data_IF_293196601079
#
_entry.id   IF_293196601079
#
_cell.length_a   1.000
_cell.length_b   1.000
_cell.length_c   1.000
_cell.angle_alpha   90.00
_cell.angle_beta   90.00
_cell.angle_gamma   90.00
#
_symmetry.space_group_name_H-M   'P 1'
#
loop_
_entity.id
_entity.type
_entity.pdbx_description
1 polymer ?
#
# COMPACT_ATOMS: atom_id res chain seq x y z
N UNK A 1 -8.39 -19.31 4.44
CA UNK A 1 -7.43 -20.33 5.32
C UNK A 1 -7.63 -19.71 6.53
N UNK A 2 -7.97 -18.16 7.72
CA UNK A 2 -8.24 -18.12 8.86
C UNK A 2 -9.62 -18.84 9.50
N UNK A 3 -10.64 -18.95 8.38
CA UNK A 3 -11.61 -19.42 8.69
C UNK A 3 -12.01 -21.26 9.43
N UNK A 4 -11.20 -21.49 8.41
CA UNK A 4 -10.86 -22.76 8.09
C UNK A 4 -9.89 -23.34 9.46
N UNK A 5 -8.28 -22.75 9.49
CA UNK A 5 -7.96 -23.17 11.02
C UNK A 5 -9.28 -22.69 12.03
N UNK A 6 -9.85 -22.08 12.60
CA UNK A 6 -10.71 -21.89 13.45
C UNK A 6 -11.73 -22.72 13.62
N UNK A 7 -12.25 -23.40 12.59
CA UNK A 7 -12.92 -24.68 12.98
C UNK A 7 -12.37 -25.96 12.87
N UNK A 8 -11.10 -26.56 12.31
CA UNK A 8 -10.50 -27.63 12.38
C UNK A 8 -9.74 -26.91 14.05
N UNK A 9 -9.46 -26.28 14.61
CA UNK A 9 -9.21 -25.01 16.38
C UNK A 9 -10.21 -25.85 16.97
N UNK A 10 -11.46 -25.39 16.54
CA UNK A 10 -12.78 -25.84 17.76
C UNK A 10 -13.48 -27.48 17.21
N UNK A 11 -13.00 -28.04 16.55
CA UNK A 11 -13.26 -29.68 15.92
C UNK A 11 -11.84 -30.04 16.93
N UNK A 12 -10.87 -29.81 17.33
CA UNK A 12 -10.24 -30.46 18.56
C UNK A 12 -10.33 -30.08 19.91
N UNK A 13 -10.85 -29.10 20.18
CA UNK A 13 -11.60 -28.63 21.68
C UNK A 13 -12.73 -29.28 22.05
N UNK A 14 -13.84 -29.64 21.05
CA UNK A 14 -14.78 -30.11 21.01
C UNK A 14 -14.59 -31.79 20.97
N UNK A 15 -13.38 -31.99 20.06
CA UNK A 15 -12.89 -33.81 20.73
C UNK A 15 -12.77 -34.13 22.01
N UNK A 16 -11.86 -33.14 22.22
CA UNK A 16 -11.35 -33.18 23.78
C UNK A 16 -12.24 -33.38 24.82
N UNK A 17 -13.04 -32.37 24.47
CA UNK A 17 -14.47 -32.18 25.42
C UNK A 17 -15.54 -33.57 25.58
N UNK A 18 -15.58 -34.09 24.64
CA UNK A 18 -16.08 -35.38 24.29
C UNK A 18 -15.26 -36.79 24.87
N UNK A 19 -14.15 -36.76 24.72
CA UNK A 19 -13.27 -37.77 25.14
C UNK A 19 -13.23 -37.82 26.67
N UNK A 20 -13.32 -35.97 27.33
CA UNK A 20 -13.73 -36.17 28.64
C UNK A 20 -14.86 -36.50 29.13
N UNK A 21 -16.32 -36.52 28.49
CA UNK A 21 -17.42 -36.46 28.91
C UNK A 21 -17.74 -38.46 28.64
N UNK A 22 -16.71 -39.00 27.94
CA UNK A 22 -16.50 -40.73 27.63
C UNK A 22 -16.13 -41.11 28.89
N UNK A 23 -15.69 -40.21 29.73
CA UNK A 23 -15.08 -41.01 31.25
C UNK A 23 -16.42 -40.86 32.05
N UNK A 24 -17.78 -40.64 31.80
CA UNK A 24 -18.23 -40.65 32.45
C UNK A 24 -19.49 -42.09 32.56
N UNK A 25 -20.28 -42.46 33.43
CA UNK A 25 -20.56 -43.74 33.49
C UNK A 25 -22.11 -43.37 32.61
N UNK A 26 -22.47 -44.76 31.74
CA UNK A 26 -23.40 -44.59 30.55
C UNK A 26 -24.57 -44.43 31.03
N UNK A 27 -25.11 -43.06 30.50
CA UNK A 27 -26.38 -42.70 31.16
C UNK A 27 -27.76 -43.48 30.11
N UNK A 28 -27.20 -44.29 29.52
CA UNK A 28 -28.14 -45.25 28.54
C UNK A 28 -27.69 -46.78 28.43
N UNK A 29 -28.57 -47.29 29.35
CA UNK A 29 -28.10 -49.28 28.36
C UNK A 29 -27.52 -49.18 27.08
N UNK A 30 -27.07 -49.81 27.13
CA UNK A 30 -26.47 -50.27 25.16
C UNK A 30 -25.76 -48.86 24.86
N UNK A 31 -25.90 -47.90 24.85
CA UNK A 31 -25.44 -46.70 24.87
C UNK A 31 -23.55 -46.48 24.10
N UNK A 32 -23.21 -47.79 25.05
CA UNK A 32 -21.55 -47.95 24.73
C UNK A 32 -21.24 -48.13 23.40
N UNK A 33 -22.34 -48.78 23.16
CA UNK A 33 -21.53 -49.38 21.44
C UNK A 33 -21.99 -48.12 20.54
N UNK A 34 -23.10 -47.17 20.62
CA UNK A 34 -23.26 -45.87 20.22
C UNK A 34 -21.88 -45.14 20.42
N UNK A 35 -21.53 -44.93 21.94
CA UNK A 35 -20.26 -44.30 22.44
C UNK A 35 -18.91 -44.18 21.71
N UNK A 36 -18.81 -45.71 21.37
CA UNK A 36 -17.73 -46.60 20.61
C UNK A 36 -17.74 -45.73 19.05
N UNK A 37 -18.35 -46.33 18.51
CA UNK A 37 -18.96 -45.81 17.13
C UNK A 37 -18.78 -44.48 16.83
N UNK A 38 -19.46 -43.56 17.44
CA UNK A 38 -19.15 -41.97 17.68
C UNK A 38 -17.77 -41.33 17.81
N UNK A 39 -16.97 -42.15 18.63
CA UNK A 39 -15.95 -41.88 19.23
C UNK A 39 -14.77 -41.85 18.11
N UNK A 40 -14.65 -43.17 17.66
CA UNK A 40 -14.04 -43.87 16.52
C UNK A 40 -13.99 -42.51 15.31
N UNK A 41 -14.89 -42.15 15.03
CA UNK A 41 -15.40 -41.36 13.45
C UNK A 41 -14.85 -39.83 14.21
N UNK A 42 -15.37 -39.28 15.11
CA UNK A 42 -14.55 -38.13 15.68
C UNK A 42 -12.85 -38.23 15.93
N UNK A 43 -12.42 -39.34 16.57
CA UNK A 43 -11.10 -39.52 17.00
C UNK A 43 -10.49 -39.23 15.11
N UNK A 44 -10.77 -39.84 14.13
CA UNK A 44 -10.50 -39.93 12.43
C UNK A 44 -10.50 -37.96 12.26
N UNK A 45 -12.16 -37.13 12.76
CA UNK A 45 -11.75 -36.20 12.10
C UNK A 45 -11.29 -35.12 12.94
N UNK A 46 -10.49 -35.46 13.76
CA UNK A 46 -9.93 -34.54 15.20
C UNK A 46 -8.83 -34.84 14.71
N UNK A 47 -7.94 -36.12 13.60
CA UNK A 47 -6.76 -36.64 13.29
C UNK A 47 -6.52 -35.99 12.11
N UNK A 48 -7.70 -35.66 11.14
CA UNK A 48 -7.46 -34.59 10.00
C UNK A 48 -7.61 -33.31 10.29
N UNK A 49 -8.57 -32.97 11.17
CA UNK A 49 -8.10 -31.62 12.06
C UNK A 49 -6.89 -30.76 12.51
N UNK A 50 -5.95 -31.61 13.31
CA UNK A 50 -4.90 -31.80 13.88
C UNK A 50 -4.02 -31.52 12.52
N UNK A 51 -3.69 -32.22 11.46
CA UNK A 51 -3.16 -32.51 10.51
C UNK A 51 -3.31 -31.27 9.51
N UNK A 52 -4.36 -30.75 9.31
CA UNK A 52 -4.64 -29.44 8.51
C UNK A 52 -4.48 -28.10 9.57
N UNK A 53 -4.75 -28.25 11.07
CA UNK A 53 -4.25 -27.05 11.38
C UNK A 53 -2.72 -26.64 11.50
N UNK A 54 -2.00 -28.15 11.67
CA UNK A 54 -0.54 -28.35 11.62
C UNK A 54 -0.05 -27.36 10.46
N UNK A 55 -0.77 -28.30 9.14
CA UNK A 55 -0.10 -27.80 7.94
C UNK A 55 -0.15 -26.15 7.65
N UNK A 56 -1.65 -25.81 7.75
CA UNK A 56 -1.59 -23.90 7.81
C UNK A 56 -0.42 -23.31 8.85
N UNK A 57 -0.42 -23.89 10.05
CA UNK A 57 0.74 -23.14 10.48
C UNK A 57 1.92 -23.27 10.16
N UNK A 58 2.56 -24.51 9.60
CA UNK A 58 3.85 -24.35 8.82
C UNK A 58 3.93 -23.79 7.90
N UNK A 59 2.62 -24.31 7.13
CA UNK A 59 2.71 -22.99 5.75
C UNK A 59 2.72 -21.50 6.11
N UNK A 60 2.65 -20.70 7.12
CA UNK A 60 2.87 -19.37 7.22
C UNK A 60 3.73 -19.18 8.16
N UNK A 61 4.59 -20.19 8.92
CA UNK A 61 5.92 -20.87 8.95
C UNK A 61 7.07 -20.71 8.14
N UNK A 62 6.48 -21.08 7.13
CA UNK A 62 7.66 -21.63 6.08
C UNK A 62 7.57 -20.17 4.84
N UNK A 63 6.62 -20.02 5.05
CA UNK A 63 6.42 -18.18 4.48
C UNK A 63 7.09 -17.53 5.00
N UNK A 64 6.81 -16.97 6.14
CA UNK A 64 8.25 -16.31 7.06
C UNK A 64 9.35 -16.48 7.04
N UNK A 65 9.91 -17.39 6.81
CA UNK A 65 11.08 -17.82 6.73
C UNK A 65 11.75 -17.57 5.17
N UNK A 66 10.68 -18.02 4.45
CA UNK A 66 11.05 -17.19 2.99
C UNK A 66 11.34 -16.03 2.44
N UNK A 67 10.39 -15.35 3.12
CA UNK A 67 10.25 -13.67 3.11
C UNK A 67 11.42 -13.11 3.47
N UNK A 68 11.64 -13.83 4.89
CA UNK A 68 12.97 -13.21 5.62
C UNK A 68 14.68 -13.43 4.75
N UNK A 69 14.60 -14.60 4.08
CA UNK A 69 15.64 -14.85 3.08
C UNK A 69 15.76 -14.08 2.13
N UNK A 70 14.33 -13.19 1.90
CA UNK A 70 14.07 -12.05 0.46
C UNK A 70 13.92 -10.99 0.94
N UNK A 71 14.66 -10.56 1.81
CA UNK A 71 14.86 -9.21 2.64
C UNK A 71 15.12 -8.08 1.85
N UNK A 72 16.20 -8.46 1.72
CA UNK A 72 17.20 -7.61 0.71
C UNK A 72 16.65 -6.67 -0.31
N UNK A 73 15.64 -7.57 -1.17
CA UNK A 73 14.76 -6.95 -2.07
C UNK A 73 13.52 -5.87 -1.88
N UNK A 74 12.82 -5.96 -0.63
CA UNK A 74 11.87 -5.61 0.20
C UNK A 74 12.98 -3.81 0.30
N UNK A 75 14.09 -4.42 0.52
CA UNK A 75 15.04 -2.69 0.95
C UNK A 75 15.13 -2.29 -0.44
N UNK A 76 15.30 -2.64 -1.47
CA UNK A 76 15.70 -2.22 -2.45
C UNK A 76 14.42 -1.79 -2.97
N UNK A 77 13.18 -2.45 -2.81
CA UNK A 77 12.61 -1.44 -3.81
C UNK A 77 11.93 -0.41 -2.68
N UNK A 78 11.75 0.12 -1.30
CA UNK A 78 12.09 0.85 -0.15
C UNK A 78 12.85 1.95 -0.67
N UNK A 79 14.03 1.45 -1.15
CA UNK A 79 15.21 2.30 -1.36
C UNK A 79 14.71 3.13 -2.90
N UNK A 80 13.49 2.48 -3.57
CA UNK A 80 13.36 3.45 -4.82
C UNK A 80 12.49 4.09 -4.79
N UNK A 81 11.27 3.45 -4.11
CA UNK A 81 10.26 3.99 -3.68
C UNK A 81 10.50 5.67 -2.41
N UNK A 82 11.53 5.63 -1.93
CA UNK A 82 12.68 6.58 -1.45
C UNK A 82 12.72 7.81 -2.35
N UNK A 83 13.64 7.03 -3.59
CA UNK A 83 14.20 7.96 -4.74
C UNK A 83 13.20 8.66 -5.03
N UNK A 84 11.97 8.28 -5.59
CA UNK A 84 10.45 8.88 -5.79
C UNK A 84 10.02 10.16 -4.66
N UNK A 85 9.83 9.45 -3.19
CA UNK A 85 9.60 10.47 -2.50
C UNK A 85 10.55 12.17 -2.24
N UNK A 86 12.02 11.80 -2.58
CA UNK A 86 12.74 12.55 -2.37
C UNK A 86 12.63 13.66 -3.70
N UNK A 87 12.16 12.93 -5.25
CA UNK A 87 11.89 13.60 -6.00
C UNK A 87 10.25 14.77 -5.96
N UNK A 88 9.40 14.08 -5.05
CA UNK A 88 8.07 14.85 -4.72
C UNK A 88 8.57 15.79 -3.21
N UNK A 89 9.66 15.84 -2.64
CA UNK A 89 9.96 16.63 -2.17
C UNK A 89 10.61 17.87 -2.31
N UNK A 90 10.87 17.82 -3.56
CA UNK A 90 11.73 18.90 -4.41
C UNK A 90 10.61 20.03 -4.70
N UNK A 91 9.32 19.32 -4.84
CA UNK A 91 8.52 20.02 -5.94
C UNK A 91 7.78 20.53 -4.77
N UNK A 92 7.32 20.06 -3.33
CA UNK A 92 6.48 20.37 -2.04
C UNK A 92 7.73 21.26 -1.32
N UNK A 93 8.87 21.28 -1.76
CA UNK A 93 9.99 22.65 -0.48
C UNK A 93 9.51 23.70 -1.47
N UNK A 94 9.05 24.06 -2.43
CA UNK A 94 8.62 25.07 -3.04
C UNK A 94 7.23 25.87 -2.89
N UNK A 95 7.01 24.91 -2.00
CA UNK A 95 5.36 25.31 -1.31
C UNK A 95 5.99 26.32 -0.08
N UNK A 96 5.47 27.21 0.43
CA UNK A 96 5.26 27.30 1.71
C UNK A 96 5.10 26.87 2.97
N UNK A 97 3.54 25.78 2.56
CA UNK A 97 3.44 24.87 3.75
C UNK A 97 4.53 24.13 4.12
N UNK A 98 5.46 23.65 3.74
CA UNK A 98 6.10 22.93 3.37
C UNK A 98 7.93 23.14 3.65
N UNK A 99 7.74 24.32 4.13
CA UNK A 99 9.00 24.86 3.98
C UNK A 99 9.71 24.60 5.29
N UNK A 100 9.02 24.01 6.51
CA UNK A 100 9.58 23.21 7.69
C UNK A 100 10.50 21.80 7.18
N UNK A 101 10.48 21.47 6.27
CA UNK A 101 11.03 20.34 5.65
C UNK A 101 12.34 20.03 5.26
N UNK A 102 13.03 21.18 4.93
CA UNK A 102 14.94 22.02 4.88
C UNK A 102 14.61 22.26 6.41
N UNK A 103 15.80 21.07 7.19
CA UNK A 103 17.03 21.59 7.76
C UNK A 103 18.44 21.11 6.78
N UNK A 104 18.87 22.23 6.43
CA UNK A 104 20.44 22.18 5.77
C UNK A 104 20.96 20.63 5.35
N UNK A 105 20.45 21.17 4.01
CA UNK A 105 21.88 20.10 2.88
C UNK A 105 21.21 19.70 1.94
N UNK A 106 21.84 20.55 0.35
CA UNK A 106 21.82 20.12 -1.12
C UNK A 106 22.10 18.49 -0.82
N UNK A 107 21.47 17.88 -0.85
CA UNK A 107 22.19 16.55 -1.87
C UNK A 107 21.72 15.25 -1.25
N UNK A 108 21.47 15.13 0.16
CA UNK A 108 20.63 13.79 0.41
C UNK A 108 19.31 14.24 1.33
N UNK A 109 18.00 13.84 0.71
CA UNK A 109 16.89 13.86 1.61
C UNK A 109 17.26 12.65 2.11
N UNK A 110 17.11 12.38 3.69
CA UNK A 110 17.93 11.51 4.46
C UNK A 110 15.90 11.24 5.12
N UNK A 111 16.13 9.98 5.91
CA UNK A 111 15.19 9.50 6.40
C UNK A 111 14.14 9.96 7.46
N UNK A 112 15.05 10.95 8.24
CA UNK A 112 14.20 12.23 9.17
C UNK A 112 13.37 12.82 8.25
N UNK A 113 13.56 13.90 7.06
CA UNK A 113 13.07 14.54 6.29
C UNK A 113 12.15 13.76 5.33
N UNK A 114 11.76 12.62 5.23
CA UNK A 114 10.45 11.86 4.88
C UNK A 114 9.76 11.42 6.23
N UNK A 115 10.23 11.30 7.50
CA UNK A 115 9.41 11.61 8.65
C UNK A 115 8.76 12.64 8.45
N UNK A 116 9.31 13.88 8.46
CA UNK A 116 8.73 15.02 8.39
C UNK A 116 7.92 15.53 7.82
N UNK A 117 8.43 14.89 6.37
CA UNK A 117 7.16 15.44 5.04
C UNK A 117 6.12 14.29 5.31
N UNK A 118 6.27 13.12 6.28
CA UNK A 118 5.12 12.10 6.77
C UNK A 118 3.70 12.94 7.54
N UNK A 119 4.42 13.13 8.56
CA UNK A 119 4.22 14.25 9.71
C UNK A 119 3.57 15.08 9.71
N UNK A 120 4.05 16.10 8.37
CA UNK A 120 3.21 17.42 8.20
C UNK A 120 1.64 16.90 7.01
N UNK A 121 1.61 15.85 6.49
CA UNK A 121 0.72 15.25 5.38
C UNK A 121 -0.32 15.13 6.62
N UNK A 122 0.24 13.82 7.67
CA UNK A 122 -0.45 13.32 8.63
C UNK A 122 -1.41 14.61 9.23
N UNK A 123 -1.03 15.19 9.91
CA UNK A 123 -1.03 16.40 11.10
C UNK A 123 -1.97 17.49 10.09
N UNK A 124 -1.86 17.40 8.88
CA UNK A 124 -2.94 18.19 8.45
C UNK A 124 -4.14 18.78 8.54
N UNK A 125 -4.71 20.03 8.90
CA UNK A 125 -6.03 19.97 9.00
C UNK A 125 -7.16 19.53 7.78
N UNK A 126 -8.13 19.05 8.20
CA UNK A 126 -9.29 18.82 7.27
C UNK A 126 -9.92 19.95 6.70
N UNK A 127 -10.33 20.45 5.80
CA UNK A 127 -10.84 21.02 5.07
C UNK A 127 -12.60 21.56 5.13
N UNK A 128 -13.21 22.32 5.75
CA UNK A 128 -14.82 22.50 5.87
C UNK A 128 -15.12 22.41 4.47
N UNK A 129 -15.47 21.13 3.98
CA UNK A 129 -16.11 21.33 2.55
C UNK A 129 -16.49 22.34 1.76
N UNK A 130 -14.83 22.81 1.83
CA UNK A 130 -14.69 23.61 0.25
C UNK A 130 -13.97 23.09 -0.41
N UNK A 131 -14.23 22.82 -1.86
CA UNK A 131 -13.70 22.79 -2.98
C UNK A 131 -12.54 23.56 -3.45
N UNK A 132 -11.48 23.33 -3.83
CA UNK A 132 -10.35 24.00 -4.03
C UNK A 132 -10.27 24.54 -5.71
N UNK A 133 -10.91 23.59 -5.94
CA UNK A 133 -11.20 23.29 -7.73
C UNK A 133 -12.34 23.90 -7.70
N UNK A 134 -13.22 23.69 -9.51
CA UNK A 134 -14.50 23.51 -8.98
C UNK A 134 -14.96 22.14 -9.31
N UNK A 135 -15.79 21.48 -8.36
CA UNK A 135 -16.51 20.39 -8.20
C UNK A 135 -16.21 19.52 -9.73
N UNK A 136 -16.60 19.85 -11.00
CA UNK A 136 -16.19 19.37 -11.87
C UNK A 136 -15.12 18.47 -12.40
N UNK A 137 -14.00 19.47 -12.24
CA UNK A 137 -12.19 19.05 -11.96
C UNK A 137 -12.13 17.13 -11.13
N UNK A 138 -12.43 17.70 -9.85
CA UNK A 138 -12.49 16.70 -8.68
C UNK A 138 -13.08 15.54 -8.71
N UNK A 139 -14.69 15.54 -9.43
CA UNK A 139 -15.48 14.56 -10.28
C UNK A 139 -14.62 13.73 -10.83
N UNK A 140 -14.16 15.04 -12.10
CA UNK A 140 -13.69 14.14 -13.32
C UNK A 140 -12.59 13.38 -13.20
N UNK A 141 -11.86 13.28 -12.02
CA UNK A 141 -10.62 12.23 -11.78
C UNK A 141 -10.78 11.81 -10.90
N UNK A 142 -11.57 11.68 -10.54
CA UNK A 142 -11.79 10.95 -9.00
C UNK A 142 -11.11 11.14 -7.65
N UNK A 143 -10.80 12.39 -7.81
CA UNK A 143 -9.60 12.77 -6.55
C UNK A 143 -10.72 13.80 -6.13
N UNK A 144 -10.76 13.84 -4.39
CA UNK A 144 -11.26 14.83 -3.84
C UNK A 144 -10.28 15.47 -3.02
N UNK A 145 -10.03 16.88 -2.93
CA UNK A 145 -9.33 17.94 -2.10
C UNK A 145 -9.55 17.42 -0.30
N UNK A 146 -9.53 17.19 0.43
CA UNK A 146 -9.76 17.23 1.57
C UNK A 146 -8.78 17.56 2.77
N UNK A 147 -7.83 18.11 2.47
CA UNK A 147 -6.43 18.78 3.52
C UNK A 147 -5.68 19.68 2.77
N UNK A 148 -5.73 20.57 4.09
CA UNK A 148 -5.45 21.82 3.66
C UNK A 148 -4.01 22.19 2.71
N UNK A 149 -2.86 20.67 3.06
CA UNK A 149 -1.35 20.53 2.20
C UNK A 149 -1.93 20.25 0.72
N UNK A 150 -3.08 19.66 0.44
CA UNK A 150 -3.71 19.49 -0.83
C UNK A 150 -3.70 20.78 -1.58
N UNK A 151 -4.97 21.95 -0.41
CA UNK A 151 -5.21 23.09 -1.34
C UNK A 151 -3.79 23.94 -1.52
N UNK A 152 -2.91 24.20 -0.56
CA UNK A 152 -2.07 24.58 -0.58
C UNK A 152 -0.57 24.09 -2.38
N UNK A 153 -0.84 22.84 -2.13
CA UNK A 153 -0.46 22.04 -3.12
C UNK A 153 -1.38 22.73 -4.89
N UNK A 154 -2.66 22.30 -4.59
CA UNK A 154 -3.41 23.18 -5.47
C UNK A 154 -3.22 24.71 -6.21
N UNK A 155 -2.65 25.25 -5.59
CA UNK A 155 -2.80 26.45 -5.32
C UNK A 155 -1.32 26.77 -6.21
N UNK A 156 -0.52 26.10 -5.57
CA UNK A 156 1.31 26.39 -6.18
C UNK A 156 1.17 25.97 -7.45
N UNK A 157 0.38 24.93 -7.47
CA UNK A 157 0.16 24.77 -9.52
C UNK A 157 -0.38 25.55 -10.65
N UNK A 158 -1.49 26.31 -9.62
CA UNK A 158 -1.69 27.53 -10.94
C UNK A 158 -0.67 28.54 -10.70
N UNK A 159 -0.34 28.45 -9.71
CA UNK A 159 1.00 29.75 -9.32
C UNK A 159 2.03 29.58 -11.00
N UNK A 160 2.74 28.80 -10.73
CA UNK A 160 3.77 27.57 -10.93
C UNK A 160 4.05 28.17 -12.69
N UNK A 161 4.94 28.38 -13.29
CA UNK A 161 5.36 28.43 -14.46
C UNK A 161 5.24 27.50 -15.35
N UNK A 162 4.54 27.35 -16.43
CA UNK A 162 4.06 26.12 -17.36
C UNK A 162 5.76 25.44 -17.83
N UNK A 163 6.44 25.93 -18.38
CA UNK A 163 7.96 25.04 -18.35
C UNK A 163 8.13 24.56 -16.75
N UNK A 164 8.50 24.85 -16.11
CA UNK A 164 8.74 24.47 -14.63
C UNK A 164 8.04 23.31 -14.03
N UNK A 165 6.74 23.49 -14.54
CA UNK A 165 5.88 22.66 -13.83
C UNK A 165 6.34 21.39 -15.23
N UNK A 166 6.07 21.59 -16.32
CA UNK A 166 6.54 20.30 -17.56
C UNK A 166 7.98 19.58 -16.90
N UNK A 167 9.00 20.55 -16.75
CA UNK A 167 10.21 20.00 -16.20
C UNK A 167 10.07 18.84 -15.04
N UNK A 168 9.82 19.50 -13.97
CA UNK A 168 9.06 18.96 -12.50
C UNK A 168 8.86 17.69 -12.87
N UNK A 169 7.34 17.42 -14.05
CA UNK A 169 6.92 16.04 -14.56
C UNK A 169 7.79 15.15 -15.35
N UNK A 170 8.01 15.70 -16.02
CA UNK A 170 9.05 14.96 -16.72
C UNK A 170 10.20 14.08 -16.02
N UNK A 171 10.61 14.76 -14.99
CA UNK A 171 11.31 14.41 -14.26
C UNK A 171 11.36 13.12 -13.59
N UNK A 172 9.84 12.89 -12.70
CA UNK A 172 9.22 11.73 -12.71
C UNK A 172 9.29 10.67 -13.36
N UNK A 173 8.71 10.61 -14.69
CA UNK A 173 8.44 10.20 -15.92
C UNK A 173 9.63 8.83 -15.80
N UNK A 174 10.84 9.66 -15.80
CA UNK A 174 12.34 8.75 -15.82
C UNK A 174 12.40 7.94 -14.89
N UNK A 175 12.22 8.47 -13.14
CA UNK A 175 11.77 7.20 -12.20
C UNK A 175 10.78 6.04 -12.30
N UNK A 176 9.94 6.63 -12.95
CA UNK A 176 8.34 5.60 -12.83
C UNK A 176 8.90 4.55 -13.70
N UNK A 177 9.33 5.60 -15.13
CA UNK A 177 9.97 4.20 -15.97
C UNK A 177 10.89 2.95 -15.21
N UNK A 178 11.76 3.37 -14.96
CA UNK A 178 13.35 2.55 -14.16
C UNK A 178 12.64 1.78 -12.92
N UNK A 179 11.28 2.37 -12.30
CA UNK A 179 11.05 1.80 -11.12
C UNK A 179 9.85 0.38 -11.53
N UNK A 180 9.02 0.87 -12.42
CA UNK A 180 8.54 0.08 -13.13
C UNK A 180 8.77 -1.15 -13.92
N UNK A 181 10.13 -1.06 -14.68
CA UNK A 181 10.98 -2.33 -15.17
C UNK A 181 11.36 -3.45 -14.03
N UNK A 182 12.06 -2.69 -12.87
CA UNK A 182 12.76 -2.83 -11.80
C UNK A 182 11.23 -3.83 -11.21
N UNK A 183 10.44 -3.29 -10.53
CA UNK A 183 9.62 -4.07 -9.99
C UNK A 183 8.95 -5.08 -10.84
N UNK A 184 8.60 -4.88 -12.21
CA UNK A 184 7.84 -6.01 -12.95
C UNK A 184 9.04 -7.29 -12.99
N UNK A 185 10.29 -7.02 -12.78
CA UNK A 185 11.29 -7.66 -13.00
C UNK A 185 11.33 -8.62 -11.90
N UNK A 186 10.98 -7.79 -10.48
CA UNK A 186 10.71 -8.68 -9.46
C UNK A 186 9.59 -9.03 -8.91
N UNK A 187 8.74 -8.76 -9.82
CA UNK A 187 6.92 -9.53 -9.85
C UNK A 187 7.14 -11.12 -9.98
N UNK A 188 7.69 -11.56 -11.33
CA UNK A 188 8.28 -12.23 -12.49
C UNK A 188 9.28 -13.11 -10.92
N UNK A 189 10.15 -13.29 -10.45
CA UNK A 189 10.69 -13.54 -9.83
C UNK A 189 10.61 -13.84 -7.98
N UNK A 190 9.29 -13.11 -7.11
CA UNK A 190 9.17 -13.10 -6.00
C UNK A 190 7.65 -13.50 -5.62
N UNK A 191 7.73 -14.85 -5.34
CA UNK A 191 6.53 -15.24 -4.57
C UNK A 191 5.71 -14.55 -3.51
N UNK A 192 6.63 -13.80 -3.08
CA UNK A 192 6.17 -13.56 -1.50
C UNK A 192 5.55 -12.34 -2.01
N UNK A 193 5.75 -11.71 -2.82
CA UNK A 193 4.96 -10.26 -3.49
C UNK A 193 2.93 -10.26 -3.58
N UNK A 194 3.01 -11.18 -4.03
CA UNK A 194 1.88 -11.94 -4.29
C UNK A 194 0.95 -12.47 -2.63
N UNK A 195 1.61 -12.57 -1.90
CA UNK A 195 0.51 -12.78 -0.77
C UNK A 195 1.00 -11.32 -0.09
N UNK A 196 1.56 -10.52 -0.46
CA UNK A 196 1.19 -9.35 0.33
C UNK A 196 -0.14 -8.23 0.00
N UNK A 197 -1.02 -8.35 -0.25
CA UNK A 197 -1.91 -7.71 -0.38
C UNK A 197 -1.77 -6.35 -0.78
N UNK A 198 -1.56 -5.42 0.29
CA UNK A 198 -1.33 -4.12 -0.33
C UNK A 198 -0.51 -3.58 -1.09
N UNK A 199 1.17 -4.62 -0.90
CA UNK A 199 2.22 -4.10 -1.50
C UNK A 199 1.73 -4.06 -3.03
N UNK A 200 1.26 -5.39 -3.53
CA UNK A 200 1.54 -5.50 -5.03
C UNK A 200 0.10 -4.28 -5.65
N UNK A 201 -0.75 -4.56 -4.96
CA UNK A 201 -1.98 -3.61 -5.24
C UNK A 201 -1.20 -2.00 -5.26
N UNK A 202 -0.48 -1.04 -4.36
CA UNK A 202 -0.20 -0.29 -4.26
C UNK A 202 1.20 -0.14 -5.32
N UNK A 203 1.98 -1.07 -5.60
CA UNK A 203 2.75 -0.96 -6.24
C UNK A 203 2.25 -1.27 -7.46
N UNK A 204 0.99 -2.12 -7.82
CA UNK A 204 0.47 -2.04 -9.41
C UNK A 204 -0.03 -0.08 -9.65
N UNK A 205 -0.58 0.23 -8.57
CA UNK A 205 -1.13 1.46 -8.70
C UNK A 205 -0.45 2.36 -8.93
N UNK A 206 0.99 2.56 -8.21
CA UNK A 206 2.09 2.96 -8.72
C UNK A 206 3.17 3.08 -9.69
N UNK A 207 2.87 1.95 -10.16
CA UNK A 207 3.78 1.15 -11.60
C UNK A 207 2.02 1.29 -12.90
N UNK A 208 1.55 1.30 -12.90
CA UNK A 208 0.53 1.37 -13.69
C UNK A 208 0.31 2.23 -14.74
N UNK A 209 0.56 2.00 -15.92
CA UNK A 209 0.98 2.97 -16.80
C UNK A 209 -0.77 3.72 -17.22
N UNK A 210 -1.39 3.44 -16.75
CA UNK A 210 -3.40 3.94 -16.99
C UNK A 210 -3.39 4.72 -15.38
N UNK A 211 -2.90 4.58 -14.48
CA UNK A 211 -2.87 5.43 -13.30
C UNK A 211 -1.74 7.07 -13.50
N UNK A 212 -0.54 6.57 -13.68
CA UNK A 212 -0.04 8.15 -14.15
C UNK A 212 0.10 8.32 -15.17
N UNK A 213 -0.76 7.81 -16.31
CA UNK A 213 -1.51 8.33 -17.82
C UNK A 213 -2.10 9.92 -17.53
N UNK A 214 -3.07 9.86 -16.03
CA UNK A 214 -3.92 11.17 -16.58
C UNK A 214 -2.12 12.65 -15.75
N UNK A 215 -1.31 12.18 -15.11
CA UNK A 215 -0.86 13.10 -14.81
C UNK A 215 0.29 13.54 -15.94
N UNK A 216 0.83 12.22 -17.14
CA UNK A 216 2.07 12.32 -17.88
C UNK A 216 1.37 12.63 -19.34
N UNK A 217 -0.03 12.44 -19.45
CA UNK A 217 -0.52 12.60 -20.41
C UNK A 217 -1.39 13.99 -20.58
N UNK A 218 -1.99 14.85 -19.30
CA UNK A 218 -2.12 15.97 -19.07
C UNK A 218 -0.56 16.57 -19.25
N UNK A 219 0.21 16.75 -18.78
CA UNK A 219 1.89 17.41 -19.27
C UNK A 219 1.83 17.27 -20.79
N UNK A 220 1.71 15.99 -21.05
CA UNK A 220 1.89 15.84 -22.89
C UNK A 220 1.50 16.83 -23.14
N UNK A 221 -0.47 17.14 -22.91
CA UNK A 221 -1.08 18.20 -23.69
C UNK A 221 -0.52 19.59 -23.72
N UNK A 222 0.12 20.01 -22.42
CA UNK A 222 0.47 21.21 -21.72
C UNK A 222 1.71 21.15 -22.86
N UNK A 223 2.48 20.28 -22.86
CA UNK A 223 3.92 20.65 -23.46
C UNK A 223 3.24 20.96 -25.07
N UNK A 224 2.08 20.29 -25.93
CA UNK A 224 1.51 20.96 -27.04
C UNK A 224 0.86 21.84 -27.41
N UNK A 225 0.43 22.18 -26.44
CA UNK A 225 -0.06 23.67 -26.05
C UNK A 225 0.94 24.75 -25.87
N UNK A 226 2.09 24.81 -24.93
CA UNK A 226 2.94 25.69 -25.23
C UNK A 226 3.85 25.52 -26.71
N UNK A 227 3.99 24.64 -27.28
CA UNK A 227 4.61 25.23 -28.93
C UNK A 227 3.51 25.73 -29.44
N UNK A 228 2.70 25.67 -29.25
CA UNK A 228 1.02 26.09 -30.01
C UNK A 228 1.15 27.70 -29.59
N UNK A 229 1.42 28.92 -30.55
CA UNK A 229 1.80 30.25 -29.99
C UNK A 229 0.54 30.81 -29.89
N UNK A 230 -0.72 30.19 -29.80
CA UNK A 230 -2.01 30.70 -29.11
C UNK A 230 -3.03 30.07 -28.13
N UNK A 231 -2.30 30.26 -27.05
CA UNK A 231 -3.07 29.12 -26.05
C UNK A 231 -4.05 29.96 -25.32
N UNK A 232 -5.48 29.58 -25.45
CA UNK A 232 -6.35 30.51 -24.42
C UNK A 232 -6.31 30.38 -22.74
N UNK A 233 -5.74 31.29 -21.73
CA UNK A 233 -5.67 31.50 -20.54
C UNK A 233 -6.33 30.41 -19.86
N UNK A 234 -8.02 30.44 -19.90
CA UNK A 234 -8.83 29.53 -19.32
C UNK A 234 -8.04 27.86 -19.67
N UNK A 235 -8.32 27.76 -20.75
CA UNK A 235 -7.49 26.52 -21.17
C UNK A 235 -6.47 25.77 -20.71
N UNK A 236 -5.46 26.75 -19.86
CA UNK A 236 -3.70 26.60 -19.35
C UNK A 236 -4.25 26.41 -17.87
N UNK A 237 -5.23 27.20 -17.55
CA UNK A 237 -5.61 26.98 -15.89
C UNK A 237 -6.39 25.55 -15.82
N UNK A 238 -7.14 24.84 -16.87
CA UNK A 238 -7.77 23.80 -16.59
C UNK A 238 -6.87 22.43 -16.87
N UNK A 239 -6.11 22.84 -18.12
CA UNK A 239 -4.54 21.95 -17.21
C UNK A 239 -3.75 21.78 -16.44
N UNK A 240 -3.50 22.73 -15.64
CA UNK A 240 -2.61 22.98 -14.31
C UNK A 240 -3.47 22.39 -13.14
N UNK A 241 -4.96 22.29 -13.43
CA UNK A 241 -6.08 21.76 -12.13
C UNK A 241 -5.84 19.91 -12.49
N UNK A 242 -5.79 20.17 -13.88
CA UNK A 242 -5.72 18.36 -14.10
C UNK A 242 -4.56 17.56 -13.57
N UNK A 243 -3.09 18.08 -14.34
CA UNK A 243 -2.05 17.91 -13.45
C UNK A 243 -2.09 17.93 -11.90
N UNK A 244 -2.22 18.98 -11.15
CA UNK A 244 -2.29 18.85 -9.87
C UNK A 244 -3.06 17.98 -9.32
N UNK A 245 -4.62 17.97 -9.76
CA UNK A 245 -5.02 16.31 -9.28
C UNK A 245 -4.78 14.80 -9.89
N UNK A 246 -3.89 14.71 -10.99
CA UNK A 246 -3.12 13.71 -11.21
C UNK A 246 -1.91 13.95 -10.16
N UNK A 247 -1.33 14.61 -9.65
CA UNK A 247 -0.19 14.61 -8.97
C UNK A 247 -0.32 14.96 -7.47
N UNK A 248 -1.54 14.83 -6.60
CA UNK A 248 -1.56 14.82 -5.61
C UNK A 248 -2.41 13.25 -5.15
N UNK A 249 -2.89 12.32 -6.62
CA UNK A 249 -2.78 11.27 -6.21
C UNK A 249 -1.45 10.32 -6.02
N UNK A 250 -1.08 10.44 -7.58
CA UNK A 250 0.67 9.72 -7.19
C UNK A 250 1.48 10.30 -6.10
N UNK A 251 1.57 11.35 -5.13
CA UNK A 251 2.22 11.59 -4.51
C UNK A 251 1.33 10.73 -3.06
N UNK A 252 0.08 10.77 -3.03
CA UNK A 252 -0.86 9.60 -2.06
C UNK A 252 -0.39 8.19 -2.68
N UNK A 253 -0.66 8.01 -3.48
CA UNK A 253 -0.09 6.34 -3.46
C UNK A 253 1.31 6.40 -3.39
N UNK A 254 2.48 7.10 -3.63
CA UNK A 254 3.98 6.97 -3.39
C UNK A 254 3.99 7.04 -1.95
N UNK A 255 3.47 7.38 -1.37
CA UNK A 255 3.47 7.36 0.70
C UNK A 255 2.73 6.01 0.96
N UNK A 256 1.58 6.07 0.46
CA UNK A 256 1.16 4.25 0.52
C UNK A 256 1.85 3.26 0.51
N UNK A 257 2.64 3.33 -0.52
CA UNK A 257 3.47 2.02 -1.34
C UNK A 257 4.43 1.88 -0.52
N UNK A 258 5.09 2.95 -0.02
CA UNK A 258 6.41 3.07 1.22
C UNK A 258 5.91 2.87 2.53
N UNK A 259 4.70 3.11 3.26
CA UNK A 259 4.29 3.19 4.52
C UNK A 259 3.95 1.19 4.56
N UNK A 260 2.96 0.98 3.71
CA UNK A 260 3.37 -0.56 3.33
C UNK A 260 4.42 -1.48 3.40
N UNK A 261 5.73 -1.44 2.44
CA UNK A 261 7.00 -1.97 2.70
C UNK A 261 7.61 -1.66 3.97
N UNK A 262 7.39 -0.44 4.69
CA UNK A 262 8.09 -0.15 5.72
C UNK A 262 7.41 -1.23 7.11
N UNK A 263 6.23 -1.05 7.10
CA UNK A 263 5.50 -2.09 8.10
C UNK A 263 5.51 -3.65 7.74
N UNK A 264 5.93 -3.86 6.38
CA UNK A 264 6.23 -5.30 6.08
C UNK A 264 7.92 -5.53 6.79
N UNK A 265 8.46 -4.47 6.46
CA UNK A 265 10.02 -4.98 6.90
C UNK A 265 10.13 -5.10 8.49
N UNK A 266 9.50 -4.17 9.42
CA UNK A 266 9.51 -3.73 10.48
C UNK A 266 8.86 -4.61 11.26
N UNK A 267 7.50 -5.58 10.70
CA UNK A 267 7.04 -6.80 10.92
C UNK A 267 8.11 -8.08 10.88
N UNK A 268 8.84 -7.92 10.11
CA UNK A 268 9.60 -9.47 9.95
C UNK A 268 11.15 -9.30 10.50
N UNK A 269 11.59 -7.99 10.80
CA UNK A 269 12.42 -7.64 11.96
C UNK A 269 12.85 -7.78 13.25
N UNK A 270 11.24 -7.68 13.40
CA UNK A 270 11.12 -7.79 14.79
C UNK A 270 10.65 -8.84 15.36
N UNK A 271 10.69 -10.10 14.52
CA UNK A 271 10.36 -11.17 14.42
C UNK A 271 8.33 -11.31 14.77
N UNK A 272 7.79 -10.48 14.17
CA UNK A 272 6.41 -10.24 14.47
C UNK A 272 5.61 -11.35 13.91
N UNK A 273 6.02 -12.84 13.67
CA UNK A 273 5.02 -13.24 12.91
C UNK A 273 3.30 -13.49 12.86
N UNK A 274 2.88 -12.43 14.19
CA UNK A 274 1.37 -12.93 14.19
C UNK A 274 0.93 -11.34 13.07
N UNK A 275 1.78 -10.24 13.11
CA UNK A 275 1.49 -8.84 12.34
C UNK A 275 2.48 -9.03 11.04
N UNK A 276 3.00 -10.32 10.56
CA UNK A 276 3.40 -10.59 9.19
C UNK A 276 1.88 -11.88 8.61
N UNK A 277 1.32 -12.00 9.58
CA UNK A 277 0.06 -13.34 8.92
C UNK A 277 -1.16 -12.14 8.83
N UNK A 278 -0.77 -11.17 9.99
CA UNK A 278 -2.06 -10.50 9.44
C UNK A 278 -1.89 -9.59 8.05
N UNK A 279 -0.62 -9.36 7.29
CA UNK A 279 -0.74 -8.59 6.50
C UNK A 279 -0.81 -9.38 5.27
N UNK A 280 -0.87 -10.98 5.55
CA UNK A 280 -1.09 -11.75 4.04
C UNK A 280 -2.39 -11.93 3.69
N UNK A 281 -3.51 -12.21 2.71
CA UNK A 281 -4.88 -12.64 2.82
C UNK A 281 -5.19 -13.92 3.40
#
# INVERSE_FOLDING_TARGET
MKKLFWLCFLIIVLYKMFVLLNMLPPVIPHGDIVYHVMDSILSIINQFAMGISGAIVFYYISLFFNTKNNMDVAYEIRGDILNVLRHHAKILENIKYFKKIKKDTYDIFLWKDIINLLNVIKNSPKLKNEYVYDKYFEDYLDYKIEYEYEKTIGEYFLEVDENTLVQDIDDFNIYNKKLSIYINDFKINTSFLYYLKGALEGVNTFIDPDYSDDLFQYNSILKSELKSKNVEADKMTDLKKCICLGYLKFLTDTINCFNIFDDYISSVEKNKLINFIKMIK
#
